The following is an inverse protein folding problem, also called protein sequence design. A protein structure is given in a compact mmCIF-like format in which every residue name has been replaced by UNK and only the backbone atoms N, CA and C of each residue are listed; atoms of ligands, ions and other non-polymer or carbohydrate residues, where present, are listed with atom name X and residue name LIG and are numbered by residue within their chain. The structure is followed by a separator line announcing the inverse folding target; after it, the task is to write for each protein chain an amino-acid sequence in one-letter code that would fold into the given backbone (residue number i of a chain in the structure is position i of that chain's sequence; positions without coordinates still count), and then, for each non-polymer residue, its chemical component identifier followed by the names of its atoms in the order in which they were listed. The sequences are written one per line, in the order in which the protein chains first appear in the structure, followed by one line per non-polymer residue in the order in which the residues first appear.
data_IF_391350065025
#
_entry.id   IF_391350065025
#
_cell.length_a   1.000
_cell.length_b   1.000
_cell.length_c   1.000
_cell.angle_alpha   90.00
_cell.angle_beta   90.00
_cell.angle_gamma   90.00
#
_symmetry.space_group_name_H-M   'P 1'
#
loop_
_entity.id
_entity.type
_entity.pdbx_description
1 polymer ?
#
# COMPACT_ATOMS: atom_id res chain seq x y z
N UNK A 1 11.87 -5.28 -3.70
CA UNK A 1 12.58 -4.62 -5.10
C UNK A 1 13.03 -5.73 -5.70
N UNK A 2 12.09 -5.78 -7.23
CA UNK A 2 12.11 -6.38 -8.58
C UNK A 2 13.26 -5.93 -8.76
N UNK A 3 14.69 -7.14 -9.67
CA UNK A 3 15.65 -6.55 -9.84
C UNK A 3 15.90 -5.68 -11.10
N UNK A 4 16.78 -4.99 -11.34
CA UNK A 4 16.93 -3.93 -12.29
C UNK A 4 16.57 -3.81 -13.84
N UNK A 5 16.98 -5.33 -13.55
CA UNK A 5 16.82 -5.86 -15.42
C UNK A 5 15.12 -5.83 -15.83
N UNK A 6 14.50 -5.89 -14.31
CA UNK A 6 13.00 -6.20 -14.71
C UNK A 6 12.54 -4.61 -15.49
N UNK A 7 13.37 -3.42 -15.34
CA UNK A 7 13.22 -1.87 -15.53
C UNK A 7 13.67 -1.76 -17.21
N UNK A 8 12.21 -0.98 -17.81
CA UNK A 8 12.59 -0.86 -18.92
C UNK A 8 13.43 0.50 -19.48
N UNK A 9 13.57 1.45 -17.67
CA UNK A 9 14.76 2.60 -18.12
C UNK A 9 15.20 2.46 -16.33
N UNK A 10 16.35 3.11 -16.33
CA UNK A 10 16.73 2.91 -14.92
C UNK A 10 16.12 3.52 -13.97
N UNK A 11 16.04 2.68 -12.65
CA UNK A 11 14.83 2.95 -12.06
C UNK A 11 14.90 3.71 -11.18
N UNK A 12 16.42 4.47 -10.87
CA UNK A 12 16.73 5.78 -10.50
C UNK A 12 16.82 6.79 -11.18
N UNK A 13 16.43 6.97 -12.16
CA UNK A 13 16.86 8.17 -13.47
C UNK A 13 15.41 8.52 -14.09
N UNK A 14 14.89 9.63 -13.81
CA UNK A 14 13.85 10.00 -13.97
C UNK A 14 13.52 10.05 -15.92
N UNK A 15 12.96 9.42 -15.87
CA UNK A 15 12.42 8.90 -17.85
C UNK A 15 11.32 9.81 -18.34
N UNK A 16 11.28 10.23 -19.44
CA UNK A 16 10.12 10.36 -19.13
C UNK A 16 9.99 9.92 -20.77
N UNK A 17 8.36 9.32 -20.90
CA UNK A 17 7.89 8.07 -21.98
C UNK A 17 6.52 8.41 -22.29
N UNK A 18 6.15 8.85 -23.89
CA UNK A 18 4.74 8.79 -23.50
C UNK A 18 4.37 9.86 -23.13
N UNK A 19 4.37 10.79 -22.31
CA UNK A 19 4.27 11.91 -21.62
C UNK A 19 3.59 11.55 -20.36
N UNK A 20 4.47 10.42 -19.76
CA UNK A 20 4.52 9.86 -18.40
C UNK A 20 6.23 9.89 -17.95
N UNK A 21 6.37 9.96 -16.70
CA UNK A 21 7.27 10.27 -16.18
C UNK A 21 7.98 8.91 -15.28
N UNK A 22 8.95 8.36 -15.92
CA UNK A 22 8.96 6.52 -14.93
C UNK A 22 10.21 6.53 -14.11
N UNK A 23 10.28 6.22 -12.90
CA UNK A 23 11.20 6.22 -11.59
C UNK A 23 10.76 5.74 -10.63
N UNK A 24 11.33 5.23 -9.92
CA UNK A 24 11.18 4.59 -8.20
C UNK A 24 11.01 6.21 -7.41
N UNK A 25 9.69 5.88 -6.69
CA UNK A 25 9.74 7.42 -6.12
C UNK A 25 8.42 8.19 -6.41
N UNK A 26 8.56 8.00 -8.48
CA UNK A 26 8.19 9.57 -9.04
C UNK A 26 6.30 9.46 -8.89
N UNK A 27 5.49 8.50 -8.38
CA UNK A 27 4.27 8.53 -8.05
C UNK A 27 4.29 8.14 -6.48
N UNK A 28 4.63 7.47 -6.14
CA UNK A 28 4.78 7.03 -4.38
C UNK A 28 6.03 7.35 -3.99
N UNK A 29 6.54 8.93 -3.23
CA UNK A 29 5.34 9.70 -2.75
C UNK A 29 6.12 10.93 -3.54
N UNK A 30 7.58 10.42 -4.31
CA UNK A 30 7.99 12.17 -4.30
C UNK A 30 7.24 13.29 -5.29
N UNK A 31 6.40 12.63 -6.14
CA UNK A 31 5.75 13.71 -7.01
C UNK A 31 4.85 14.27 -6.32
N UNK A 32 4.11 13.75 -5.35
CA UNK A 32 3.05 14.18 -4.64
C UNK A 32 3.77 15.08 -3.75
N UNK A 33 4.82 15.05 -2.94
CA UNK A 33 5.16 15.77 -2.26
C UNK A 33 5.97 16.82 -2.63
N UNK A 34 6.35 16.72 -4.11
CA UNK A 34 6.85 17.86 -5.07
C UNK A 34 5.79 18.82 -5.62
N UNK A 35 4.30 18.31 -5.70
CA UNK A 35 3.49 18.77 -6.31
C UNK A 35 2.92 19.73 -4.99
N UNK A 36 2.95 19.44 -3.66
CA UNK A 36 2.70 20.45 -2.86
C UNK A 36 3.64 21.59 -2.40
N UNK A 37 4.85 21.80 -2.38
CA UNK A 37 5.63 22.39 -3.00
C UNK A 37 5.52 23.69 -4.05
N UNK A 38 5.29 22.81 -4.93
CA UNK A 38 4.78 23.35 -6.18
C UNK A 38 3.64 24.78 -6.21
N UNK A 39 2.27 23.76 -5.72
CA UNK A 39 1.57 24.52 -5.40
C UNK A 39 1.38 25.23 -4.59
N UNK A 40 2.52 25.71 -2.85
CA UNK A 40 2.46 26.05 -2.31
C UNK A 40 3.54 27.51 -2.84
N UNK A 41 4.40 27.14 -3.74
CA UNK A 41 4.82 28.22 -4.46
C UNK A 41 4.25 29.13 -5.46
N UNK A 42 3.38 28.31 -6.03
CA UNK A 42 2.32 29.24 -6.69
C UNK A 42 1.40 30.04 -5.85
N UNK A 43 0.78 29.49 -4.81
CA UNK A 43 0.20 30.34 -3.73
C UNK A 43 1.06 31.47 -3.24
N UNK A 44 2.44 31.06 -3.10
CA UNK A 44 3.30 32.71 -2.50
C UNK A 44 3.22 33.24 -3.72
N UNK A 45 3.79 32.96 -4.91
CA UNK A 45 3.57 34.19 -5.74
C UNK A 45 1.74 35.28 -6.37
N UNK A 46 1.19 33.99 -5.93
CA UNK A 46 -0.35 35.12 -6.43
C UNK A 46 -0.58 35.78 -4.23
N UNK A 47 0.26 36.02 -3.83
CA UNK A 47 -0.38 36.43 -2.16
C UNK A 47 -0.70 35.88 -0.99
N UNK A 48 -0.29 35.14 -1.45
CA UNK A 48 -0.03 33.77 -0.02
C UNK A 48 -0.75 32.57 0.16
N UNK A 49 -1.42 32.62 0.97
CA UNK A 49 -2.70 31.58 2.05
C UNK A 49 -3.01 32.22 2.97
N UNK A 50 -4.69 32.29 3.64
CA UNK A 50 -4.92 32.90 4.53
C UNK A 50 -4.71 31.94 5.83
N UNK A 51 -4.21 30.90 5.64
CA UNK A 51 -3.63 29.95 6.81
C UNK A 51 -2.36 29.24 7.03
N UNK A 52 -1.82 29.08 8.32
CA UNK A 52 -0.83 28.16 8.92
C UNK A 52 -0.65 27.19 7.96
N UNK A 53 0.67 27.12 7.32
CA UNK A 53 1.05 26.09 6.92
C UNK A 53 1.62 25.00 7.72
N UNK A 54 1.52 23.74 8.09
CA UNK A 54 2.81 22.79 8.41
C UNK A 54 3.14 21.89 7.23
N UNK A 55 4.06 21.52 7.43
CA UNK A 55 5.17 20.51 6.12
C UNK A 55 5.47 19.29 7.02
N UNK A 56 4.63 18.20 6.89
CA UNK A 56 5.40 17.04 7.92
C UNK A 56 5.78 16.00 6.84
N UNK A 57 7.05 15.74 6.72
CA UNK A 57 7.97 15.03 5.97
C UNK A 57 8.68 14.14 6.22
N UNK A 58 8.52 12.60 6.25
CA UNK A 58 9.53 11.59 6.96
C UNK A 58 9.82 10.51 5.86
N UNK A 59 10.43 9.38 6.18
CA UNK A 59 10.84 8.10 5.13
C UNK A 59 11.06 6.81 5.54
N UNK A 60 9.52 6.53 6.65
CA UNK A 60 9.77 5.25 6.71
C UNK A 60 8.12 4.61 6.71
N UNK A 61 7.49 4.99 6.10
CA UNK A 61 6.02 4.89 5.51
C UNK A 61 6.48 3.46 4.70
N UNK A 62 7.21 3.18 4.36
CA UNK A 62 7.32 1.67 3.33
C UNK A 62 8.33 0.81 4.35
N UNK A 63 8.48 1.05 5.24
CA UNK A 63 9.09 0.37 6.37
C UNK A 63 8.09 -0.33 7.29
N UNK A 64 6.59 0.22 7.38
CA UNK A 64 5.64 -0.13 7.74
C UNK A 64 5.67 0.10 9.65
N UNK A 65 7.15 0.24 9.78
CA UNK A 65 7.44 0.55 11.65
C UNK A 65 6.50 1.44 12.64
N UNK A 66 5.59 2.05 12.16
CA UNK A 66 5.05 3.02 12.80
C UNK A 66 5.59 3.87 13.37
N UNK A 67 6.50 4.78 12.76
CA UNK A 67 7.76 5.65 12.81
C UNK A 67 7.01 7.25 13.05
N UNK A 68 6.48 7.53 12.38
CA UNK A 68 5.52 8.90 11.68
C UNK A 68 4.21 9.05 13.20
N UNK A 69 3.58 7.70 13.29
CA UNK A 69 2.56 7.35 14.55
C UNK A 69 3.14 7.88 15.50
N UNK A 70 4.51 6.81 16.51
CA UNK A 70 5.06 7.29 17.13
C UNK A 70 5.22 8.61 17.62
N UNK A 71 5.49 9.36 16.48
CA UNK A 71 6.05 10.54 16.69
C UNK A 71 5.00 11.81 16.70
N UNK A 72 3.94 11.51 16.00
CA UNK A 72 2.72 12.04 16.37
C UNK A 72 2.19 12.13 17.70
N UNK A 73 2.15 10.70 18.39
CA UNK A 73 1.78 10.42 19.63
C UNK A 73 2.35 11.17 21.03
N UNK A 74 3.78 11.39 20.70
CA UNK A 74 4.48 11.95 21.41
C UNK A 74 4.37 13.18 21.49
N UNK A 75 4.18 14.21 19.92
CA UNK A 75 4.96 15.46 19.70
C UNK A 75 3.29 16.03 19.24
N UNK A 76 2.00 15.85 20.06
CA UNK A 76 0.92 16.28 19.13
C UNK A 76 0.46 17.90 18.99
N UNK A 77 1.14 18.61 19.56
CA UNK A 77 1.09 20.09 19.64
C UNK A 77 1.77 20.51 18.42
N UNK A 78 3.10 19.71 17.98
CA UNK A 78 3.83 20.09 16.74
C UNK A 78 2.85 19.43 15.37
N UNK A 79 1.96 18.53 15.71
CA UNK A 79 0.90 17.81 14.63
C UNK A 79 -0.21 18.87 14.22
N UNK A 80 -0.89 18.80 15.35
CA UNK A 80 -2.08 19.58 15.59
C UNK A 80 -2.37 20.49 14.57
N UNK A 81 -3.58 19.92 13.35
CA UNK A 81 -3.60 21.12 12.24
C UNK A 81 -5.46 20.81 12.68
N UNK A 82 -6.15 21.98 11.56
CA UNK A 82 -7.83 21.94 11.47
C UNK A 82 -8.15 21.17 10.33
N UNK A 83 -7.15 21.26 9.80
CA UNK A 83 -7.05 19.97 8.06
C UNK A 83 -5.83 19.65 7.92
N UNK A 84 -6.12 18.27 7.63
CA UNK A 84 -4.51 17.40 6.81
C UNK A 84 -4.32 16.85 5.62
N UNK A 85 -4.14 17.47 4.63
CA UNK A 85 -3.71 16.91 3.40
C UNK A 85 -2.71 16.03 3.12
N UNK A 86 -3.28 14.88 2.34
CA UNK A 86 -1.96 13.61 2.34
C UNK A 86 -2.04 13.69 0.81
N UNK A 87 -0.75 13.66 0.40
CA UNK A 87 -0.70 13.54 -1.15
C UNK A 87 -0.19 12.26 -1.93
N UNK A 88 -0.86 11.53 -1.25
CA UNK A 88 -0.43 9.90 -1.33
C UNK A 88 -1.25 8.96 -2.08
N UNK A 89 -2.07 9.44 -2.72
CA UNK A 89 -3.01 8.69 -3.13
C UNK A 89 -3.21 9.01 -4.53
N UNK A 90 -3.43 8.38 -5.87
CA UNK A 90 -3.96 8.72 -6.84
C UNK A 90 -5.50 8.55 -6.92
N UNK A 91 -5.81 8.57 -8.62
CA UNK A 91 -7.14 8.88 -8.91
C UNK A 91 -7.40 7.47 -9.10
N UNK A 92 -9.08 7.39 -8.97
CA UNK A 92 -9.68 6.28 -9.25
C UNK A 92 -9.56 5.59 -10.51
N UNK A 93 -9.70 6.61 -11.39
CA UNK A 93 -9.31 6.29 -12.90
C UNK A 93 -8.82 7.83 -13.56
N UNK A 94 -7.75 7.81 -14.84
CA UNK A 94 -7.42 8.39 -15.65
C UNK A 94 -8.09 9.55 -15.92
N UNK A 95 -8.17 11.00 -15.75
CA UNK A 95 -9.12 11.98 -16.26
C UNK A 95 -10.06 12.17 -15.55
N UNK A 96 -10.37 11.49 -14.30
CA UNK A 96 -11.18 11.69 -13.17
C UNK A 96 -10.78 12.22 -11.84
N UNK A 97 -10.82 13.21 -11.52
CA UNK A 97 -9.86 13.69 -10.36
C UNK A 97 -10.66 13.24 -8.97
N UNK A 98 -9.85 12.43 -7.84
CA UNK A 98 -10.59 12.02 -6.59
C UNK A 98 -9.89 12.65 -5.98
N UNK A 99 -10.60 12.73 -4.69
CA UNK A 99 -10.38 13.16 -3.02
C UNK A 99 -11.05 11.62 -2.60
N UNK A 100 -9.47 11.09 -1.67
CA UNK A 100 -9.47 9.77 -1.28
C UNK A 100 -9.85 10.40 0.41
N UNK A 101 -11.07 10.41 1.30
CA UNK A 101 -11.40 10.52 2.28
C UNK A 101 -11.29 9.29 3.59
N UNK A 102 -10.91 7.94 3.07
CA UNK A 102 -10.71 6.68 4.17
C UNK A 102 -10.24 5.90 2.92
N UNK A 103 -9.59 4.96 4.00
CA UNK A 103 -8.41 3.73 3.42
C UNK A 103 -9.22 2.76 4.32
N UNK A 104 -8.73 1.63 3.50
CA UNK A 104 -8.68 0.66 3.98
C UNK A 104 -7.76 0.06 5.11
N UNK A 105 -7.93 -0.46 6.43
CA UNK A 105 -6.77 -1.14 7.50
C UNK A 105 -6.09 -2.35 6.75
N UNK A 106 -5.42 -2.85 7.22
CA UNK A 106 -4.55 -3.82 6.55
C UNK A 106 -3.81 -4.57 8.00
N UNK A 107 -3.54 -5.71 8.13
CA UNK A 107 -3.12 -6.48 9.19
C UNK A 107 -2.18 -7.69 8.35
N UNK A 108 -0.84 -8.25 8.65
CA UNK A 108 -0.33 -9.36 8.49
C UNK A 108 0.29 -9.66 9.06
N UNK A 109 0.29 -11.09 8.95
CA UNK A 109 0.32 -12.54 9.80
C UNK A 109 1.73 -13.38 9.25
N UNK A 110 2.10 -13.68 10.23
CA UNK A 110 3.40 -14.82 9.70
C UNK A 110 2.78 -16.31 10.10
N UNK A 111 2.60 -17.01 9.49
CA UNK A 111 2.47 -18.28 9.79
C UNK A 111 3.47 -19.36 9.49
N UNK A 112 3.86 -20.02 10.07
CA UNK A 112 5.03 -20.95 10.32
C UNK A 112 4.42 -22.44 10.58
N UNK A 113 4.55 -23.50 9.69
CA UNK A 113 4.16 -24.71 9.53
C UNK A 113 5.52 -25.42 9.87
N UNK A 114 5.71 -26.28 10.72
CA UNK A 114 6.60 -27.30 11.07
C UNK A 114 6.10 -28.91 10.54
N UNK A 115 6.57 -29.34 10.60
CA UNK A 115 6.34 -31.15 10.52
C UNK A 115 7.33 -32.18 10.62
N UNK A 116 8.19 -31.92 10.52
CA UNK A 116 9.39 -32.52 10.82
C UNK A 116 11.16 -32.13 10.88
N UNK A 117 11.82 -32.63 11.94
CA UNK A 117 12.78 -32.19 12.35
C UNK A 117 13.92 -31.80 11.11
N UNK A 118 13.79 -32.44 9.80
CA UNK A 118 14.66 -31.91 8.88
C UNK A 118 13.96 -32.68 7.28
N UNK A 119 14.69 -32.69 6.18
CA UNK A 119 13.87 -32.68 5.01
C UNK A 119 14.35 -34.58 5.21
N UNK A 120 13.13 -34.84 4.22
CA UNK A 120 13.54 -35.95 3.66
C UNK A 120 13.77 -36.03 2.30
N UNK A 121 13.79 -37.40 1.75
CA UNK A 121 13.93 -37.90 0.25
C UNK A 121 12.15 -37.93 -0.07
N UNK A 122 11.85 -36.93 -0.87
CA UNK A 122 10.50 -37.10 -1.68
C UNK A 122 10.21 -38.60 -1.91
N UNK A 123 10.83 -39.25 -2.95
CA UNK A 123 10.59 -40.33 -3.51
C UNK A 123 10.84 -41.63 -2.26
N UNK A 124 10.89 -41.90 -1.42
CA UNK A 124 11.43 -42.61 -0.58
C UNK A 124 10.51 -42.71 0.90
N UNK A 125 9.94 -41.41 1.07
CA UNK A 125 8.84 -41.16 2.42
C UNK A 125 7.98 -39.90 1.63
N UNK A 126 7.52 -39.59 0.29
CA UNK A 126 6.35 -39.19 0.00
C UNK A 126 5.35 -39.73 -0.33
N UNK A 127 4.11 -39.48 0.54
CA UNK A 127 2.77 -40.18 0.76
C UNK A 127 3.14 -40.16 2.26
N UNK A 128 3.87 -40.48 2.93
CA UNK A 128 3.60 -41.44 4.57
C UNK A 128 4.19 -40.32 5.21
N UNK A 129 5.46 -39.57 4.88
CA UNK A 129 5.43 -38.54 6.12
C UNK A 129 4.69 -37.07 5.83
N UNK A 130 4.45 -36.14 6.98
CA UNK A 130 4.30 -35.36 6.71
C UNK A 130 4.43 -34.05 5.71
N UNK A 131 3.76 -33.27 5.39
CA UNK A 131 4.01 -32.51 4.18
C UNK A 131 4.12 -30.96 4.33
N UNK A 132 4.99 -30.11 5.25
CA UNK A 132 4.46 -28.84 5.58
C UNK A 132 4.16 -28.15 4.19
N UNK A 133 4.75 -27.94 3.25
CA UNK A 133 3.92 -27.35 1.93
C UNK A 133 2.84 -28.11 1.91
N UNK A 134 2.28 -29.01 2.34
CA UNK A 134 1.09 -29.46 1.18
C UNK A 134 -0.06 -29.07 2.67
N UNK A 135 0.58 -28.66 3.59
CA UNK A 135 -0.50 -28.60 5.08
C UNK A 135 -1.06 -27.22 4.95
N UNK A 136 0.68 -26.01 4.11
CA UNK A 136 0.73 -24.93 4.07
C UNK A 136 -0.58 -24.03 2.92
N UNK A 137 -0.43 -24.92 1.99
CA UNK A 137 -1.43 -25.09 0.44
C UNK A 137 -2.85 -25.31 0.78
N UNK A 138 -3.03 -26.24 1.54
CA UNK A 138 -4.78 -26.84 2.42
C UNK A 138 -4.67 -25.65 3.28
N UNK A 139 -3.58 -24.83 4.17
CA UNK A 139 -4.68 -23.70 5.00
C UNK A 139 -4.57 -22.76 4.06
N UNK A 140 -3.74 -22.03 3.48
CA UNK A 140 -3.88 -21.01 2.67
C UNK A 140 -5.24 -21.47 1.70
N UNK A 141 -5.65 -22.04 1.24
CA UNK A 141 -6.46 -22.16 1.00
C UNK A 141 -7.94 -22.06 1.42
N UNK A 142 -7.73 -22.72 2.68
CA UNK A 142 -9.12 -22.59 3.74
C UNK A 142 -9.31 -21.24 4.06
N UNK A 143 -8.32 -20.67 3.62
CA UNK A 143 -8.72 -18.88 4.12
C UNK A 143 -9.94 -18.15 2.97
N UNK A 144 -10.29 -18.83 2.11
CA UNK A 144 -11.42 -18.21 1.08
C UNK A 144 -12.19 -19.53 0.68
N UNK A 145 -13.70 -18.85 0.36
CA UNK A 145 -14.51 -19.77 -0.45
C UNK A 145 -14.26 -19.85 -1.66
N UNK A 146 -15.38 -20.80 -2.29
CA UNK A 146 -15.52 -20.84 -3.81
C UNK A 146 -15.71 -19.53 -4.32
N UNK A 147 -16.82 -18.84 -3.82
CA UNK A 147 -16.59 -17.64 -4.15
C UNK A 147 -16.19 -16.01 -4.20
N UNK A 148 -14.53 -16.07 -3.27
CA UNK A 148 -14.14 -15.77 -3.00
C UNK A 148 -13.98 -14.88 -1.54
N UNK A 149 -15.28 -14.98 -1.05
CA UNK A 149 -15.62 -14.95 0.48
C UNK A 149 -14.37 -15.40 1.41
N UNK A 150 -13.79 -14.34 2.58
CA UNK A 150 -12.95 -14.55 3.59
C UNK A 150 -13.59 -15.64 4.71
N UNK A 151 -13.45 -16.64 5.10
CA UNK A 151 -13.58 -17.71 5.63
C UNK A 151 -13.14 -18.02 6.99
N UNK A 152 -12.45 -16.97 8.01
CA UNK A 152 -11.80 -17.01 9.18
C UNK A 152 -12.94 -16.43 10.20
N UNK A 153 -13.26 -17.30 11.17
CA UNK A 153 -14.09 -17.26 11.67
C UNK A 153 -14.24 -16.02 12.51
N UNK A 154 -15.32 -15.34 12.95
CA UNK A 154 -15.35 -13.84 13.55
C UNK A 154 -15.01 -12.79 12.71
N UNK A 155 -14.37 -12.87 11.72
CA UNK A 155 -14.27 -12.13 10.37
C UNK A 155 -15.17 -11.92 9.30
N UNK A 156 -16.19 -10.85 9.72
CA UNK A 156 -17.69 -10.81 8.78
C UNK A 156 -17.16 -10.00 7.73
N UNK A 157 -17.36 -10.24 6.53
CA UNK A 157 -17.47 -9.59 5.80
C UNK A 157 -18.59 -9.02 4.61
N UNK A 158 -19.42 -8.81 5.80
CA UNK A 158 -21.02 -7.50 5.48
C UNK A 158 -20.78 -5.87 5.57
N UNK A 159 -19.56 -5.94 5.57
CA UNK A 159 -19.62 -4.34 5.37
C UNK A 159 -19.87 -3.69 4.23
N UNK A 160 -20.65 -2.73 3.67
CA UNK A 160 -21.37 -2.50 2.73
C UNK A 160 -20.17 -1.04 2.38
N UNK A 161 -19.86 -1.01 1.12
CA UNK A 161 -18.82 0.73 0.42
C UNK A 161 -20.16 1.25 -0.21
N UNK A 162 -20.15 2.34 0.42
CA UNK A 162 -21.00 3.50 -0.15
C UNK A 162 -20.42 4.36 -1.05
N UNK A 163 -19.05 4.57 -1.40
CA UNK A 163 -18.25 5.45 -1.97
C UNK A 163 -18.63 4.98 -3.58
N UNK A 164 -17.18 5.19 -4.37
CA UNK A 164 -16.72 4.94 -5.78
C UNK A 164 -17.00 3.19 -5.72
N UNK A 165 -17.92 2.85 -7.06
CA UNK A 165 -17.82 1.69 -7.03
C UNK A 165 -16.97 1.27 -8.63
N UNK A 166 -16.69 0.14 -8.67
CA UNK A 166 -16.16 -0.51 -9.73
C UNK A 166 -17.18 -1.34 -10.52
N UNK A 167 -17.73 -1.03 -11.98
CA UNK A 167 -18.57 -2.10 -12.95
C UNK A 167 -17.81 -3.02 -12.73
N UNK A 168 -18.64 -4.35 -12.47
CA UNK A 168 -18.21 -5.82 -13.01
C UNK A 168 -17.33 -6.03 -13.89
N UNK A 169 -17.86 -5.10 -15.25
CA UNK A 169 -17.15 -5.66 -16.45
C UNK A 169 -15.72 -4.87 -16.30
N UNK A 170 -14.98 -4.32 -15.68
CA UNK A 170 -13.59 -3.86 -15.27
C UNK A 170 -12.93 -4.78 -14.96
N UNK A 171 -13.52 -5.64 -14.25
CA UNK A 171 -12.46 -6.83 -13.65
C UNK A 171 -12.39 -8.27 -14.33
N UNK A 172 -12.89 -8.23 -15.66
CA UNK A 172 -12.70 -9.14 -17.01
C UNK A 172 -12.21 -8.85 -17.97
#
# INVERSE_FOLDING_TARGET
PLDESAWVSPPFELTERDGRWFGRGAADCKGGFIMHLLALRALKANGGVPVSVKVIAEGSEEQGTGGLERYAEAHPELLRADTIVIGDTGNFRVGLPTVTATLRGMTMLRVQLDTLEGNLHSGQFGGAAPDALAAMIQLLASLRAEDGTTTVDGLTGDADWDGIQYPEAEFR
#
